data_IF_207548102618
#
_entry.id   IF_207548102618
#
_cell.length_a   1.000
_cell.length_b   1.000
_cell.length_c   1.000
_cell.angle_alpha   90.00
_cell.angle_beta   90.00
_cell.angle_gamma   90.00
#
_symmetry.space_group_name_H-M   'P 1'
#
loop_
_entity.id
_entity.type
_entity.pdbx_description
1 polymer ?
#
# COMPACT_ATOMS: atom_id res chain seq x y z
N UNK A 1 -12.29 6.59 4.56
CA UNK A 1 -11.02 6.83 5.73
C UNK A 1 -10.10 5.19 5.62
N UNK A 2 -8.99 4.74 6.22
CA UNK A 2 -8.68 3.75 6.71
C UNK A 2 -8.07 3.28 7.81
N UNK A 3 -8.02 2.30 8.53
CA UNK A 3 -7.34 1.86 9.47
C UNK A 3 -6.04 2.01 9.85
N UNK A 4 -5.09 2.89 10.32
CA UNK A 4 -3.46 2.80 10.88
C UNK A 4 -3.17 2.59 12.12
N UNK A 5 -2.39 2.24 12.48
CA UNK A 5 -1.58 2.05 13.66
C UNK A 5 -0.43 2.97 13.68
N UNK A 6 -0.61 4.06 14.10
CA UNK A 6 0.86 5.57 14.36
C UNK A 6 1.72 4.79 15.27
N UNK A 7 3.12 5.70 15.00
CA UNK A 7 3.99 5.14 16.67
C UNK A 7 3.28 6.38 17.38
N UNK A 8 2.87 6.73 17.67
CA UNK A 8 2.52 8.31 18.52
C UNK A 8 1.56 7.28 19.56
N UNK A 9 0.62 6.31 18.48
CA UNK A 9 -0.71 5.32 19.01
C UNK A 9 -0.81 4.24 19.03
N UNK A 10 0.56 3.63 19.41
CA UNK A 10 1.03 1.54 18.75
C UNK A 10 -0.48 0.70 19.29
N UNK A 11 -1.05 0.98 20.06
CA UNK A 11 -2.24 0.22 21.04
C UNK A 11 -3.40 0.42 20.43
N UNK A 12 -3.51 1.56 19.83
CA UNK A 12 -5.38 1.45 19.03
C UNK A 12 -5.26 2.03 17.76
N UNK A 13 -6.05 1.75 16.18
CA UNK A 13 -6.13 1.98 15.08
C UNK A 13 -6.75 3.33 15.07
N UNK A 14 -6.11 4.34 14.45
CA UNK A 14 -6.41 5.67 13.76
C UNK A 14 -7.15 5.59 12.44
N UNK A 15 -7.91 6.17 12.08
CA UNK A 15 -8.75 6.01 11.22
C UNK A 15 -8.09 7.64 9.85
N UNK A 16 -7.64 7.21 8.91
CA UNK A 16 -7.04 7.81 8.75
C UNK A 16 -7.75 8.15 6.72
N UNK A 17 -7.05 9.88 5.85
CA UNK A 17 -7.40 9.57 4.74
C UNK A 17 -5.98 8.86 3.78
N UNK A 18 -6.15 7.91 3.17
CA UNK A 18 -5.53 7.66 2.15
C UNK A 18 -4.86 8.75 1.19
N UNK A 19 -3.59 9.15 0.73
CA UNK A 19 -3.20 10.21 0.34
C UNK A 19 -2.76 11.22 0.92
N UNK A 20 -1.68 11.64 1.45
CA UNK A 20 -0.75 12.01 2.09
C UNK A 20 -1.17 13.41 2.09
N UNK A 21 -1.60 15.14 2.94
CA UNK A 21 -1.68 16.16 2.90
C UNK A 21 -0.40 16.66 3.82
N UNK A 22 0.74 16.53 3.40
CA UNK A 22 1.53 17.60 4.27
C UNK A 22 1.14 18.73 5.77
N UNK A 23 1.90 19.11 6.46
CA UNK A 23 1.12 20.04 6.90
C UNK A 23 1.22 21.25 6.61
N UNK A 24 2.03 21.70 5.76
CA UNK A 24 2.42 22.72 4.89
C UNK A 24 1.67 22.53 3.38
N UNK A 25 0.51 22.19 3.39
CA UNK A 25 -0.02 22.03 1.96
C UNK A 25 -0.61 23.12 2.11
N UNK A 26 -0.73 24.30 0.81
CA UNK A 26 -1.89 25.37 0.56
C UNK A 26 -3.72 24.66 0.32
N UNK A 27 -3.57 23.21 -0.02
CA UNK A 27 -4.67 22.55 0.34
C UNK A 27 -5.21 21.09 0.12
N UNK A 28 -5.45 20.26 0.14
CA UNK A 28 -5.76 19.05 0.22
C UNK A 28 -6.02 18.48 -1.08
N UNK A 29 -5.57 19.05 -2.07
CA UNK A 29 -5.01 18.36 -3.45
C UNK A 29 -4.21 18.09 -3.81
N UNK A 30 -2.77 17.67 -3.01
CA UNK A 30 -2.17 16.86 -2.53
C UNK A 30 -2.37 15.50 -2.13
N UNK A 31 -3.63 15.07 -1.71
CA UNK A 31 -3.44 14.00 -1.37
C UNK A 31 -3.80 13.27 -3.13
N UNK A 32 -4.29 13.34 -3.69
CA UNK A 32 -4.63 13.01 -5.14
C UNK A 32 -3.03 12.48 -5.45
N UNK A 33 -1.83 12.71 -5.69
CA UNK A 33 -0.54 12.39 -5.86
C UNK A 33 -0.25 12.29 -4.94
N UNK A 34 0.18 11.85 -3.81
CA UNK A 34 0.81 11.13 -3.09
C UNK A 34 0.18 10.28 -1.87
N UNK A 35 -0.54 9.12 -2.70
CA UNK A 35 -0.71 8.24 -2.20
C UNK A 35 0.26 7.00 -2.19
N UNK A 36 0.95 6.83 -2.55
CA UNK A 36 3.02 6.01 -2.51
C UNK A 36 3.85 7.17 -2.48
N UNK A 37 5.09 6.78 -1.54
CA UNK A 37 6.29 6.88 -1.66
C UNK A 37 7.34 6.44 -1.88
N UNK A 38 8.03 6.56 -2.30
CA UNK A 38 9.18 5.42 -3.07
C UNK A 38 10.25 5.44 -1.55
N UNK A 39 11.12 4.08 -1.15
CA UNK A 39 11.84 4.01 -0.22
C UNK A 39 12.81 4.49 -0.38
N UNK A 40 13.55 4.36 -1.85
CA UNK A 40 14.83 4.90 -2.81
C UNK A 40 15.54 6.61 -2.37
N UNK A 41 13.47 7.15 -2.12
CA UNK A 41 13.73 8.69 -2.51
C UNK A 41 13.65 9.12 -0.74
N UNK A 42 12.87 8.31 0.20
CA UNK A 42 11.92 8.83 1.34
C UNK A 42 12.93 9.91 2.19
N UNK A 43 14.47 9.57 2.21
CA UNK A 43 14.79 9.90 3.04
C UNK A 43 15.48 11.41 2.96
N UNK A 44 15.42 11.91 1.15
CA UNK A 44 16.33 12.20 0.69
C UNK A 44 15.70 13.42 -0.03
N UNK A 45 13.99 13.23 -0.81
CA UNK A 45 13.01 13.79 -1.48
C UNK A 45 12.00 14.38 -0.51
N UNK A 46 11.67 15.65 -0.58
CA UNK A 46 10.83 16.03 0.28
C UNK A 46 9.19 15.80 -0.43
N UNK A 47 8.04 15.70 0.48
CA UNK A 47 7.61 16.02 1.41
C UNK A 47 8.31 15.36 2.17
N UNK A 48 7.97 13.70 2.26
CA UNK A 48 8.44 12.79 3.19
C UNK A 48 9.68 12.66 3.72
N UNK A 49 10.87 13.03 3.81
CA UNK A 49 12.30 13.69 4.36
C UNK A 49 12.09 13.87 6.16
N UNK A 50 10.76 14.48 6.11
CA UNK A 50 11.10 15.13 7.47
C UNK A 50 9.88 14.15 8.36
N UNK A 51 8.62 13.39 7.55
CA UNK A 51 7.70 13.45 8.07
C UNK A 51 8.32 11.80 8.50
N UNK A 52 8.86 11.03 7.64
CA UNK A 52 9.54 9.66 7.85
C UNK A 52 10.02 9.65 9.25
N UNK A 53 10.92 10.50 9.62
CA UNK A 53 11.84 10.39 11.08
C UNK A 53 10.56 10.43 12.26
N UNK A 54 9.60 11.09 11.81
CA UNK A 54 8.46 11.01 13.39
C UNK A 54 7.17 10.87 13.23
N UNK A 55 6.52 10.49 12.01
CA UNK A 55 5.22 10.39 11.99
C UNK A 55 5.32 9.06 10.70
N UNK A 56 5.40 7.69 11.57
CA UNK A 56 5.89 5.82 10.54
C UNK A 56 4.08 5.24 11.22
N UNK A 57 3.63 5.09 10.29
CA UNK A 57 2.67 4.09 10.59
C UNK A 57 2.69 2.74 10.11
N UNK A 58 1.92 1.63 10.34
CA UNK A 58 1.55 0.13 9.91
C UNK A 58 -0.26 0.49 9.45
N UNK A 59 0.08 0.12 8.04
CA UNK A 59 -0.79 -0.11 7.51
C UNK A 59 -1.98 -1.47 6.94
N UNK A 60 -3.02 -2.05 7.97
CA UNK A 60 -2.76 -3.62 7.57
C UNK A 60 -3.97 -3.77 6.78
N UNK A 61 -3.29 -5.08 6.02
CA UNK A 61 -4.52 -5.31 4.80
C UNK A 61 -3.93 -6.80 4.62
N UNK A 62 -4.79 -7.13 3.85
CA UNK A 62 -5.85 -8.94 3.58
C UNK A 62 -4.72 -9.41 2.46
N UNK A 63 -4.18 -8.10 1.80
CA UNK A 63 -3.72 -8.49 0.33
C UNK A 63 -3.67 -7.39 -0.18
N UNK A 64 -3.32 -6.96 -1.70
CA UNK A 64 -3.55 -5.89 -2.39
C UNK A 64 -3.82 -6.20 -4.16
N UNK A 65 -4.14 -5.30 -4.78
CA UNK A 65 -4.11 -5.61 -6.35
C UNK A 65 -3.39 -4.83 -7.39
N UNK A 66 -2.72 -5.41 -8.11
CA UNK A 66 -2.08 -5.31 -9.13
C UNK A 66 -2.72 -5.31 -10.22
N UNK A 67 -2.52 -4.41 -11.67
CA UNK A 67 -2.71 -4.90 -12.79
C UNK A 67 -1.85 -5.00 -13.82
N UNK A 68 -1.71 -6.54 -13.89
CA UNK A 68 -0.55 -6.86 -15.37
C UNK A 68 -1.23 -6.44 -16.44
N UNK A 69 0.00 -5.64 -17.55
CA UNK A 69 -0.65 -5.92 -18.69
C UNK A 69 -0.10 -7.08 -19.71
N UNK A 70 -1.10 -6.99 -20.18
CA UNK A 70 -1.01 -7.98 -21.00
C UNK A 70 -1.32 -7.76 -22.62
N UNK A 71 -0.72 -7.41 -23.45
CA UNK A 71 -0.55 -6.96 -24.95
C UNK A 71 -1.27 -5.06 -24.75
N UNK A 72 -2.32 -5.01 -24.72
CA UNK A 72 -3.08 -3.77 -24.97
C UNK A 72 -4.54 -3.36 -23.43
N UNK A 73 -4.17 -4.65 -22.82
CA UNK A 73 -5.23 -4.96 -21.67
C UNK A 73 -4.21 -4.84 -20.34
N UNK A 74 -5.13 -4.81 -19.35
CA UNK A 74 -4.67 -4.77 -17.79
C UNK A 74 -5.63 -5.68 -17.29
N UNK A 75 -4.99 -6.77 -16.45
CA UNK A 75 -5.56 -7.92 -15.87
C UNK A 75 -5.12 -7.53 -14.54
N UNK A 76 -6.51 -7.68 -13.32
CA UNK A 76 -6.59 -7.52 -11.91
C UNK A 76 -5.82 -8.79 -11.52
N UNK A 77 -4.55 -8.76 -10.84
CA UNK A 77 -4.51 -9.90 -9.97
C UNK A 77 -4.83 -9.06 -8.13
N UNK A 78 -4.79 -10.52 -7.37
CA UNK A 78 -4.93 -10.08 -6.30
C UNK A 78 -3.77 -11.26 -5.80
N UNK A 79 -2.52 -9.85 -4.73
CA UNK A 79 -1.36 -10.63 -4.16
C UNK A 79 -1.73 -10.60 -2.35
N UNK A 80 -1.17 -11.92 -2.05
CA UNK A 80 -1.57 -11.98 -0.67
C UNK A 80 -0.05 -12.82 -0.16
N UNK A 81 -0.06 -12.99 0.93
CA UNK A 81 1.06 -13.82 1.42
C UNK A 81 0.44 -15.29 1.90
N UNK A 82 1.54 -16.28 1.17
CA UNK A 82 0.99 -17.47 0.96
C UNK A 82 0.64 -18.47 2.54
N UNK A 83 0.91 -17.53 3.57
CA UNK A 83 0.05 -18.19 4.76
C UNK A 83 -1.18 -17.62 4.74
N UNK A 84 -1.92 -16.75 4.03
CA UNK A 84 -3.19 -16.60 4.06
C UNK A 84 -3.57 -15.34 5.52
N UNK A 85 -2.34 -14.76 5.87
CA UNK A 85 -2.17 -14.28 7.37
C UNK A 85 -3.08 -12.12 6.92
N UNK A 86 -3.02 -11.53 7.80
CA UNK A 86 -2.75 -10.36 8.16
C UNK A 86 -1.71 -9.41 7.63
N UNK A 87 -1.35 -8.82 7.36
CA UNK A 87 0.11 -8.45 7.47
C UNK A 87 -0.12 -6.75 7.05
N UNK A 88 1.07 -6.10 7.57
CA UNK A 88 1.63 -4.82 7.19
C UNK A 88 1.93 -4.31 6.32
N UNK A 89 1.75 -2.95 5.75
CA UNK A 89 2.77 -2.10 5.26
C UNK A 89 3.05 -0.77 5.52
N UNK A 90 4.29 -0.92 5.49
CA UNK A 90 4.97 0.57 5.94
C UNK A 90 4.46 1.54 5.22
N UNK A 91 4.34 2.52 6.14
CA UNK A 91 3.90 3.78 5.55
C UNK A 91 4.30 5.17 6.85
N UNK A 92 3.62 6.30 5.94
CA UNK A 92 4.04 7.30 6.98
C UNK A 92 2.60 8.58 7.21
N UNK A 93 2.54 9.16 8.04
CA UNK A 93 1.52 9.86 8.09
C UNK A 93 1.68 11.30 8.44
N UNK A 94 0.80 12.18 8.42
CA UNK A 94 0.77 13.88 8.77
C UNK A 94 -0.75 14.46 9.14
N UNK A 95 -0.61 15.30 9.72
CA UNK A 95 -1.93 15.87 10.23
C UNK A 95 -1.54 17.17 9.49
N UNK A 96 -2.82 18.11 8.57
CA UNK A 96 -3.01 18.85 8.21
C UNK A 96 -4.12 19.76 8.61
N UNK A 97 -3.62 20.87 9.14
CA UNK A 97 -5.02 21.99 9.28
C UNK A 97 -5.93 22.68 8.18
N UNK A 98 -7.27 22.82 8.07
CA UNK A 98 -7.81 23.14 6.93
C UNK A 98 -7.92 24.50 7.08
N UNK A 99 -8.53 25.25 6.14
CA UNK A 99 -9.03 26.50 6.36
C UNK A 99 -10.04 27.16 7.11
N UNK A 100 -10.57 25.92 7.88
CA UNK A 100 -12.14 25.97 8.73
C UNK A 100 -11.20 25.43 10.25
N UNK A 101 -9.97 25.11 10.16
CA UNK A 101 -9.56 24.61 11.45
C UNK A 101 -10.22 23.31 12.02
N UNK A 102 -10.20 22.48 10.80
CA UNK A 102 -10.26 20.89 10.85
C UNK A 102 -9.16 20.07 10.26
N UNK A 103 -9.10 19.56 11.26
CA UNK A 103 -7.82 18.33 11.50
C UNK A 103 -8.12 17.50 10.49
N UNK A 104 -7.13 16.85 9.87
CA UNK A 104 -7.38 16.42 8.23
C UNK A 104 -5.92 15.32 8.51
N UNK A 105 -5.97 14.25 9.35
CA UNK A 105 -5.04 13.04 9.77
C UNK A 105 -5.18 12.13 8.24
N UNK A 106 -3.51 12.06 7.14
CA UNK A 106 -3.43 11.29 5.77
C UNK A 106 -2.21 10.58 6.20
N UNK A 107 -2.23 9.75 5.45
CA UNK A 107 -1.18 8.54 5.38
C UNK A 107 -1.07 8.41 3.86
N UNK A 108 0.20 7.81 3.34
CA UNK A 108 0.59 7.38 2.30
C UNK A 108 1.43 5.95 2.70
N UNK A 109 1.08 4.71 1.73
CA UNK A 109 2.09 4.04 1.75
C UNK A 109 3.53 3.83 1.11
N UNK A 110 4.55 3.17 1.97
CA UNK A 110 5.77 3.18 1.41
C UNK A 110 5.99 2.04 0.50
N UNK A 111 6.33 2.38 -1.09
CA UNK A 111 6.95 1.33 -1.72
C UNK A 111 8.20 1.15 -2.27
N UNK A 112 8.53 -0.14 -3.22
CA UNK A 112 9.99 -0.74 -2.91
C UNK A 112 10.28 -1.65 -4.38
N UNK A 113 11.45 -1.48 -5.02
CA UNK A 113 11.23 -2.59 -6.17
C UNK A 113 10.52 -3.61 -6.11
N UNK A 114 10.03 -4.44 -7.22
CA UNK A 114 9.42 -5.78 -7.61
C UNK A 114 10.37 -7.12 -6.63
N UNK A 115 10.13 -7.53 -6.07
CA UNK A 115 10.96 -9.31 -6.10
C UNK A 115 10.55 -9.53 -7.42
N UNK A 116 11.00 -10.92 -7.48
CA UNK A 116 10.70 -11.74 -8.98
C UNK A 116 9.46 -12.34 -9.01
N UNK A 117 8.38 -12.37 -7.77
CA UNK A 117 7.15 -12.57 -7.67
C UNK A 117 5.87 -11.35 -8.16
N UNK A 118 6.90 -10.22 -7.77
CA UNK A 118 5.91 -8.63 -8.54
C UNK A 118 6.44 -8.27 -9.51
N UNK A 119 7.50 -9.06 -9.87
CA UNK A 119 8.40 -8.65 -11.40
C UNK A 119 7.14 -8.69 -12.64
N UNK A 120 6.63 -10.23 -12.01
CA UNK A 120 5.67 -10.45 -12.94
C UNK A 120 4.87 -9.97 -13.50
N UNK A 121 3.75 -9.00 -12.53
CA UNK A 121 2.91 -8.01 -12.48
C UNK A 121 3.63 -6.37 -12.79
N UNK A 122 4.16 -6.01 -12.08
CA UNK A 122 4.91 -4.98 -12.02
C UNK A 122 5.90 -4.54 -11.45
N UNK A 123 6.49 -3.30 -11.50
CA UNK A 123 8.15 -2.96 -11.38
C UNK A 123 8.25 -2.40 -9.53
N UNK A 124 7.20 -2.42 -9.28
CA UNK A 124 7.24 -1.99 -7.88
C UNK A 124 6.27 -2.91 -7.01
N UNK A 125 6.40 -2.56 -6.24
CA UNK A 125 5.62 -3.58 -4.52
C UNK A 125 5.45 -2.68 -3.15
N UNK A 126 4.09 -2.96 -2.58
CA UNK A 126 4.17 -2.12 -1.38
C UNK A 126 5.64 -2.66 -0.51
N UNK A 127 5.93 -2.11 0.87
CA UNK A 127 6.91 -2.35 1.58
C UNK A 127 6.31 -3.29 2.64
N UNK A 128 6.10 -4.47 2.68
CA UNK A 128 4.92 -5.29 3.33
C UNK A 128 6.02 -5.47 4.54
N UNK A 129 5.98 -5.28 6.15
CA UNK A 129 6.98 -5.40 7.02
C UNK A 129 6.59 -7.07 7.50
N UNK A 130 7.29 -7.84 7.40
CA UNK A 130 7.73 -9.01 8.35
C UNK A 130 7.00 -8.96 9.91
N UNK A 131 6.29 -9.62 10.71
CA UNK A 131 5.63 -9.62 11.86
C UNK A 131 6.20 -9.22 12.91
N UNK A 132 7.54 -9.65 12.84
CA UNK A 132 8.99 -9.15 13.77
C UNK A 132 9.14 -7.73 13.51
N UNK A 133 9.33 -7.31 12.98
CA UNK A 133 9.31 -5.89 11.90
C UNK A 133 8.40 -4.88 12.66
N UNK A 134 7.52 -5.45 12.66
CA UNK A 134 6.44 -4.11 12.81
C UNK A 134 6.26 -3.45 13.94
N UNK A 135 7.20 -3.62 14.93
CA UNK A 135 7.70 -3.05 16.14
C UNK A 135 8.62 -2.23 16.04
N UNK A 136 9.31 -2.32 15.55
CA UNK A 136 10.61 -1.72 15.05
C UNK A 136 10.20 -0.53 14.66
N UNK A 137 9.83 -1.25 13.08
CA UNK A 137 9.10 0.36 12.26
C UNK A 137 8.58 1.59 12.84
N UNK A 138 7.83 1.06 14.19
CA UNK A 138 7.13 2.42 14.95
C UNK A 138 7.69 2.79 15.66
N UNK A 139 8.79 2.72 16.50
CA UNK A 139 9.94 3.22 17.14
C UNK A 139 9.77 4.40 17.14
N UNK A 140 10.11 5.56 17.90
CA UNK A 140 10.18 6.80 18.02
C UNK A 140 11.36 7.18 16.89
N UNK A 141 12.27 6.09 17.62
CA UNK A 141 13.60 7.10 17.37
C UNK A 141 14.18 5.82 16.43
N UNK A 142 14.83 6.27 15.38
CA UNK A 142 14.97 4.78 14.32
C UNK A 142 15.71 5.69 13.57
N UNK A 143 16.94 5.89 13.33
CA UNK A 143 18.06 6.16 12.39
C UNK A 143 17.96 5.99 11.06
N UNK A 144 18.15 6.69 9.89
CA UNK A 144 18.17 6.58 8.22
C UNK A 144 18.62 5.40 8.20
N UNK A 145 19.55 4.67 8.91
CA UNK A 145 19.95 3.69 8.51
C UNK A 145 18.84 2.16 8.63
N UNK A 146 18.75 2.76 9.88
CA UNK A 146 17.47 1.62 10.46
C UNK A 146 16.20 1.60 9.34
N UNK A 147 15.85 3.00 9.38
CA UNK A 147 14.93 3.26 8.38
C UNK A 147 15.14 2.50 6.58
N UNK A 148 15.99 2.41 6.11
CA UNK A 148 16.59 1.96 4.82
C UNK A 148 16.47 -0.06 4.92
N UNK A 149 17.20 0.11 6.18
CA UNK A 149 17.00 -1.74 6.45
C UNK A 149 15.48 -2.07 6.25
N UNK A 150 14.88 -1.41 6.93
CA UNK A 150 13.32 -1.90 7.29
C UNK A 150 12.88 -2.29 5.83
N UNK A 151 13.06 -0.79 4.48
CA UNK A 151 12.19 -0.54 3.32
C UNK A 151 12.79 -1.66 2.19
N UNK A 152 12.73 -2.72 2.50
CA UNK A 152 13.16 -3.81 1.56
C UNK A 152 11.97 -4.47 0.77
N UNK A 153 12.15 -5.31 -0.40
CA UNK A 153 10.97 -5.86 -0.63
C UNK A 153 10.99 -7.45 -0.25
N UNK A 154 9.69 -7.75 0.45
CA UNK A 154 8.98 -8.36 0.67
C UNK A 154 9.66 -10.09 0.10
N UNK A 155 9.85 -11.78 1.09
CA UNK A 155 10.52 -12.11 0.46
C UNK A 155 9.25 -13.02 -0.71
N UNK A 156 9.78 -13.38 -1.80
CA UNK A 156 9.06 -13.87 -2.97
C UNK A 156 7.86 -14.68 -2.92
N UNK A 157 8.83 -15.92 -1.96
CA UNK A 157 8.41 -17.39 -1.66
C UNK A 157 7.46 -17.14 -0.47
N UNK A 158 7.15 -16.22 0.29
CA UNK A 158 6.41 -15.95 1.47
C UNK A 158 5.10 -15.33 0.70
N UNK A 159 4.57 -15.10 -0.83
CA UNK A 159 3.87 -14.64 -1.33
C UNK A 159 2.82 -15.24 -2.55
N UNK A 160 1.89 -15.16 -2.64
CA UNK A 160 1.14 -15.59 -3.92
C UNK A 160 0.45 -14.93 -4.25
N UNK A 161 -0.77 -15.05 -5.47
CA UNK A 161 -1.09 -14.20 -6.55
C UNK A 161 -1.96 -14.70 -7.28
N UNK A 162 -3.33 -14.71 -7.29
CA UNK A 162 -4.15 -14.90 -8.42
C UNK A 162 -4.91 -13.88 -9.10
N UNK A 163 -5.16 -13.95 -10.31
CA UNK A 163 -5.93 -13.18 -11.05
C UNK A 163 -7.47 -13.10 -10.51
N UNK A 164 -7.62 -11.74 -10.00
CA UNK A 164 -8.88 -11.30 -9.35
C UNK A 164 -10.29 -11.18 -10.13
N UNK A 165 -11.37 -10.86 -9.66
CA UNK A 165 -12.38 -10.59 -10.33
C UNK A 165 -12.32 -9.16 -11.08
N UNK A 166 -12.92 -9.20 -12.02
CA UNK A 166 -12.99 -7.81 -12.80
C UNK A 166 -13.44 -6.47 -11.62
N UNK A 167 -14.24 -7.11 -10.71
CA UNK A 167 -14.72 -6.27 -10.10
C UNK A 167 -14.17 -4.87 -9.87
N UNK A 168 -12.77 -5.28 -9.11
CA UNK A 168 -11.95 -4.53 -8.78
C UNK A 168 -11.69 -3.17 -9.68
N UNK A 169 -12.06 -3.62 -10.60
CA UNK A 169 -11.74 -2.32 -12.16
C UNK A 169 -12.40 -1.04 -11.89
N UNK A 170 -13.46 -1.30 -10.75
CA UNK A 170 -13.77 -0.04 -9.89
C UNK A 170 -14.02 0.04 -8.28
N UNK A 171 -13.68 1.01 -7.99
CA UNK A 171 -13.19 1.28 -6.49
C UNK A 171 -14.96 1.67 -5.67
N UNK A 172 -15.72 1.57 -6.66
CA UNK A 172 -17.22 1.80 -6.28
C UNK A 172 -17.83 0.55 -6.02
N UNK A 173 -17.37 -0.59 -6.25
CA UNK A 173 -17.70 -1.90 -6.12
C UNK A 173 -16.85 -2.41 -4.40
N UNK A 174 -17.64 -2.30 -3.57
CA UNK A 174 -17.01 -3.46 -2.06
C UNK A 174 -18.05 -4.44 -2.16
N UNK A 175 -17.51 -5.52 -2.62
CA UNK A 175 -18.18 -7.16 -2.84
C UNK A 175 -17.39 -7.81 -2.28
N UNK A 176 -17.92 -9.20 -1.93
CA UNK A 176 -17.29 -10.16 -1.99
C UNK A 176 -16.63 -10.80 -3.25
N UNK A 177 -16.54 -10.62 -4.56
CA UNK A 177 -16.25 -10.53 -5.55
C UNK A 177 -14.94 -10.08 -5.60
N UNK A 178 -14.60 -8.96 -4.90
CA UNK A 178 -13.19 -8.45 -5.37
C UNK A 178 -12.37 -9.05 -4.56
N UNK A 179 -12.19 -10.09 -3.74
CA UNK A 179 -11.24 -11.12 -3.38
C UNK A 179 -11.61 -12.18 -4.17
N UNK A 180 -12.54 -12.50 -4.49
CA UNK A 180 -12.68 -14.05 -5.33
C UNK A 180 -11.55 -13.89 -5.79
N UNK A 181 -11.23 -15.61 -6.88
CA UNK A 181 -10.44 -15.71 -8.31
C UNK A 181 -11.41 -15.67 -9.00
N UNK A 182 -10.72 -14.79 -10.71
CA UNK A 182 -11.27 -14.48 -11.53
C UNK A 182 -11.98 -16.14 -12.39
N UNK A 183 -13.24 -16.01 -12.57
CA UNK A 183 -13.75 -17.01 -13.49
C UNK A 183 -12.80 -17.85 -14.54
N UNK A 184 -12.63 -18.61 -15.10
CA UNK A 184 -11.89 -19.23 -16.20
C UNK A 184 -13.04 -18.16 -17.02
N UNK A 185 -13.96 -18.18 -17.50
CA UNK A 185 -14.78 -17.98 -18.45
C UNK A 185 -15.96 -16.82 -17.85
N UNK A 186 -16.12 -15.62 -18.10
CA UNK A 186 -17.03 -14.53 -17.39
C UNK A 186 -18.41 -14.98 -18.52
N UNK A 187 -19.48 -14.27 -17.51
CA UNK A 187 -20.61 -14.92 -18.28
C UNK A 187 -20.58 -13.81 -19.45
N UNK A 188 -21.31 -14.35 -20.54
CA UNK A 188 -21.28 -13.22 -21.83
C UNK A 188 -20.26 -13.15 -22.69
N UNK A 189 -18.53 -14.08 -22.06
CA UNK A 189 -17.37 -14.36 -23.33
C UNK A 189 -17.47 -15.65 -23.85
N UNK A 190 -17.21 -15.31 -25.08
CA UNK A 190 -16.87 -16.61 -25.93
C UNK A 190 -15.45 -16.68 -25.52
N UNK A 191 -15.42 -17.93 -25.11
CA UNK A 191 -13.94 -19.07 -25.02
C UNK A 191 -13.56 -20.03 -26.20
N UNK A 192 -12.53 -19.63 -26.88
CA UNK A 192 -11.78 -20.74 -28.08
C UNK A 192 -11.02 -21.56 -27.26
N UNK A 193 -11.29 -22.76 -26.94
CA UNK A 193 -10.60 -24.18 -26.37
C UNK A 193 -9.36 -24.41 -27.28
N UNK A 194 -8.93 -23.86 -28.87
CA UNK A 194 -8.28 -24.30 -29.30
C UNK A 194 -7.03 -23.05 -29.94
N UNK A 195 -7.60 -21.86 -29.22
CA UNK A 195 -6.60 -20.52 -29.54
C UNK A 195 -5.23 -19.88 -27.96
#
# INVERSE_FOLDING_TARGET
MLPVITNRNPSETSFMKWGLIPNWSLDESTSTNLINARSETILTKGPFKQIIKSHRCLIPADGFYEWKKVGKTKVPHRITLSSDEIFTFAGIWDSWEDKKGDIINSFTIITTNANSLMAEIHERMPVILPKELEKEWIKMDLSDNEVTELLKPYPSEKMCYYKAHRAVNSAMYDTPECIQMAPKIYPGESFNLFE
#
